data_IF_151802759108
#
_entry.id   IF_151802759108
#
_cell.length_a   1.000
_cell.length_b   1.000
_cell.length_c   1.000
_cell.angle_alpha   90.00
_cell.angle_beta   90.00
_cell.angle_gamma   90.00
#
_symmetry.space_group_name_H-M   'P 1'
#
loop_
_entity.id
_entity.type
_entity.pdbx_description
1 polymer ?
#
# COMPACT_ATOMS: atom_id res chain seq x y z
N UNK A 1 -20.36 0.07 -6.92
CA UNK A 1 -19.36 1.07 -6.13
C UNK A 1 -18.14 1.08 -6.93
N UNK A 2 -18.10 2.79 -7.09
CA UNK A 2 -16.49 3.32 -8.17
C UNK A 2 -15.49 2.74 -7.28
N UNK A 3 -14.32 2.28 -7.89
CA UNK A 3 -12.30 1.80 -7.16
C UNK A 3 -12.09 2.99 -7.35
N UNK A 4 -11.20 3.32 -6.59
CA UNK A 4 -10.12 4.46 -6.75
C UNK A 4 -9.07 3.94 -5.91
N UNK A 5 -7.61 3.60 -6.50
CA UNK A 5 -6.68 3.30 -6.73
C UNK A 5 -5.76 4.56 -6.03
N UNK A 6 -4.95 4.19 -4.96
CA UNK A 6 -3.66 5.76 -4.51
C UNK A 6 -2.71 4.56 -4.36
N UNK A 7 -1.62 4.87 -4.88
CA UNK A 7 -0.32 4.50 -5.10
C UNK A 7 0.52 5.72 -4.96
N UNK A 8 2.03 5.05 -4.60
CA UNK A 8 3.08 6.09 -4.23
C UNK A 8 4.17 5.68 -3.41
N UNK A 9 5.13 5.68 -3.43
CA UNK A 9 6.17 5.44 -2.70
C UNK A 9 6.09 5.79 -1.15
N UNK A 10 6.23 4.72 -0.38
CA UNK A 10 6.47 4.99 1.35
C UNK A 10 6.33 6.57 1.54
N UNK A 11 6.06 6.91 2.34
CA UNK A 11 6.06 8.19 2.75
C UNK A 11 5.77 9.19 2.41
N UNK A 12 4.98 9.20 1.16
CA UNK A 12 4.87 10.19 -0.22
C UNK A 12 3.04 10.71 0.28
N UNK A 13 2.88 10.09 1.18
CA UNK A 13 1.17 10.60 2.18
C UNK A 13 -0.23 9.88 1.28
N UNK A 14 0.12 8.73 0.96
CA UNK A 14 -0.94 7.85 0.61
C UNK A 14 -2.20 7.80 1.27
N UNK A 15 -1.60 7.30 2.63
CA UNK A 15 -3.13 6.87 3.21
C UNK A 15 -3.72 8.40 3.78
N UNK A 16 -2.76 9.27 4.16
CA UNK A 16 -3.45 10.85 4.36
C UNK A 16 -4.15 11.70 3.10
N UNK A 17 -3.74 10.81 1.83
CA UNK A 17 -4.97 10.81 0.73
C UNK A 17 -6.24 10.09 0.95
N UNK A 18 -5.81 8.71 1.07
CA UNK A 18 -6.90 8.25 1.17
C UNK A 18 -7.81 8.30 2.64
N UNK A 19 -7.36 8.65 3.81
CA UNK A 19 -8.22 9.04 4.73
C UNK A 19 -9.06 10.45 4.34
N UNK A 20 -8.64 11.49 3.60
CA UNK A 20 -8.90 12.69 3.21
C UNK A 20 -10.40 12.79 2.51
N UNK A 21 -10.09 11.61 0.97
CA UNK A 21 -10.84 11.29 0.41
C UNK A 21 -12.06 10.73 0.76
N UNK A 22 -11.65 9.71 1.68
CA UNK A 22 -12.80 8.92 2.25
C UNK A 22 -13.53 10.04 3.57
N UNK A 23 -12.72 10.98 3.90
CA UNK A 23 -13.77 11.99 4.59
C UNK A 23 -14.96 12.81 3.70
N UNK A 24 -14.41 12.58 2.91
CA UNK A 24 -15.46 13.87 1.56
C UNK A 24 -16.43 13.17 0.44
N UNK A 25 -15.98 11.63 0.35
CA UNK A 25 -16.80 10.73 -0.70
C UNK A 25 -18.05 10.25 -0.09
N UNK A 26 -19.15 10.13 -0.50
CA UNK A 26 -20.47 9.81 0.52
C UNK A 26 -19.85 8.01 0.15
N UNK A 27 -20.46 7.16 1.08
CA UNK A 27 -20.61 5.95 1.53
C UNK A 27 -19.05 5.49 0.79
N UNK A 28 -18.51 5.69 1.01
CA UNK A 28 -16.89 5.18 0.63
C UNK A 28 -15.96 4.55 1.93
N UNK A 29 -15.06 3.63 1.56
CA UNK A 29 -14.50 2.83 2.53
C UNK A 29 -13.21 2.52 1.77
N UNK A 30 -12.15 2.67 3.13
CA UNK A 30 -10.54 2.25 2.62
C UNK A 30 -10.53 0.92 2.70
N UNK A 31 -9.58 0.39 1.76
CA UNK A 31 -9.41 -0.88 2.08
C UNK A 31 -7.77 -1.03 1.65
N UNK A 32 -7.52 -1.23 3.37
CA UNK A 32 -5.74 -0.80 3.32
C UNK A 32 -4.77 -1.95 2.82
N UNK A 33 -4.11 -2.52 1.67
CA UNK A 33 -3.32 -3.60 1.44
C UNK A 33 -2.18 -3.81 2.55
N UNK A 34 -2.24 -3.00 3.32
CA UNK A 34 -1.00 -3.26 4.41
C UNK A 34 -1.74 -3.96 5.21
N UNK A 35 -2.89 -3.71 5.68
CA UNK A 35 -3.67 -4.44 6.38
C UNK A 35 -4.37 -5.32 5.70
N UNK A 36 -4.70 -6.13 4.82
CA UNK A 36 -4.91 -7.02 4.03
C UNK A 36 -3.60 -8.28 4.10
N UNK A 37 -2.76 -7.58 3.98
CA UNK A 37 -1.44 -8.49 4.22
C UNK A 37 -1.20 -9.06 5.47
N UNK A 38 -1.30 -8.29 6.29
CA UNK A 38 -0.83 -8.69 7.80
C UNK A 38 -2.34 -9.79 8.54
N UNK A 39 -3.27 -9.66 7.84
CA UNK A 39 -4.81 -10.70 7.58
C UNK A 39 -4.17 -12.13 7.30
N UNK A 40 -3.38 -11.62 5.95
CA UNK A 40 -3.07 -12.88 5.41
C UNK A 40 -2.29 -13.46 5.99
N UNK A 41 -1.10 -12.90 6.58
CA UNK A 41 -0.43 -13.96 7.71
C UNK A 41 -1.21 -14.18 8.99
N UNK A 42 -2.13 -13.99 9.52
CA UNK A 42 -2.38 -14.06 10.79
C UNK A 42 -3.50 -15.59 10.68
N UNK A 43 -4.47 -15.85 9.13
CA UNK A 43 -5.40 -16.49 9.02
C UNK A 43 -5.01 -17.66 8.03
N UNK A 44 -3.52 -17.52 7.12
CA UNK A 44 -3.24 -18.93 6.81
C UNK A 44 -1.53 -19.21 7.56
N UNK A 45 -1.95 -20.79 8.02
CA UNK A 45 -0.60 -21.05 8.64
C UNK A 45 0.26 -21.17 7.74
N UNK A 46 0.03 -22.06 6.32
CA UNK A 46 0.88 -22.62 5.48
C UNK A 46 1.34 -20.89 4.13
N UNK A 47 0.46 -20.00 4.51
CA UNK A 47 1.92 -18.76 4.12
C UNK A 47 3.36 -18.72 5.30
N UNK A 48 2.68 -18.78 6.73
CA UNK A 48 3.84 -18.67 7.57
C UNK A 48 4.99 -19.56 7.78
N UNK A 49 4.66 -21.29 6.87
CA UNK A 49 5.42 -22.20 7.06
C UNK A 49 6.21 -21.61 5.39
N UNK A 50 5.60 -21.53 4.39
CA UNK A 50 6.31 -20.54 3.06
C UNK A 50 7.67 -19.56 3.65
N UNK A 51 6.91 -18.62 4.44
CA UNK A 51 7.88 -17.83 4.99
C UNK A 51 8.85 -17.88 5.56
N UNK A 52 8.88 -18.88 6.61
CA UNK A 52 10.02 -20.25 7.50
C UNK A 52 10.61 -20.43 6.13
N UNK A 53 10.43 -21.34 5.52
CA UNK A 53 11.08 -21.96 4.24
C UNK A 53 11.88 -20.75 3.50
N UNK A 54 11.52 -19.76 3.49
CA UNK A 54 12.00 -18.77 2.26
C UNK A 54 13.36 -17.64 3.06
N UNK A 55 12.86 -17.15 4.28
CA UNK A 55 13.28 -16.19 4.93
C UNK A 55 13.84 -16.61 6.37
N UNK A 56 14.34 -17.85 6.59
CA UNK A 56 14.73 -18.54 7.87
C UNK A 56 13.62 -19.04 9.20
N UNK A 57 13.86 -19.88 9.56
CA UNK A 57 13.08 -20.57 11.32
C UNK A 57 12.72 -19.09 11.95
N UNK A 58 13.01 -18.58 11.75
CA UNK A 58 13.01 -17.62 12.89
C UNK A 58 12.27 -16.02 12.82
N UNK A 59 11.48 -16.10 11.75
CA UNK A 59 10.78 -15.16 10.78
C UNK A 59 9.42 -15.34 11.57
N UNK A 60 8.92 -16.29 12.56
CA UNK A 60 7.99 -16.25 12.97
C UNK A 60 8.38 -17.13 14.36
N UNK A 61 7.02 -17.14 15.10
CA UNK A 61 7.31 -17.02 16.61
C UNK A 61 6.78 -18.70 16.77
N UNK A 62 6.44 -18.93 18.17
CA UNK A 62 6.07 -20.66 18.13
C UNK A 62 4.29 -20.61 17.83
N UNK A 63 3.93 -19.02 18.17
CA UNK A 63 2.33 -18.63 17.89
C UNK A 63 2.44 -19.06 16.57
N UNK A 64 3.07 -18.80 14.90
CA UNK A 64 2.77 -18.42 13.97
C UNK A 64 2.69 -16.50 13.85
N UNK A 65 3.37 -15.98 15.19
CA UNK A 65 3.09 -14.89 14.63
C UNK A 65 4.41 -14.26 13.97
N UNK A 66 4.05 -13.45 12.66
CA UNK A 66 5.01 -13.17 11.74
C UNK A 66 5.89 -11.46 12.46
N UNK A 67 7.19 -12.06 12.43
CA UNK A 67 8.19 -11.04 13.10
C UNK A 67 8.48 -9.96 11.93
N UNK A 68 7.08 -8.86 11.46
CA UNK A 68 7.67 -7.79 10.58
C UNK A 68 8.68 -6.98 10.29
N UNK A 69 9.34 -6.40 11.87
CA UNK A 69 10.31 -6.25 11.62
C UNK A 69 11.47 -6.48 10.81
N UNK A 70 11.77 -8.15 11.55
CA UNK A 70 12.77 -8.82 11.15
C UNK A 70 12.83 -9.14 9.27
N UNK A 71 11.69 -9.57 8.45
CA UNK A 71 10.98 -9.85 7.35
C UNK A 71 11.13 -8.53 6.35
N UNK A 72 10.83 -7.26 7.17
CA UNK A 72 11.01 -6.16 6.58
C UNK A 72 12.52 -5.85 6.65
N UNK A 73 13.11 -6.38 7.27
CA UNK A 73 15.05 -5.47 7.37
C UNK A 73 15.56 -6.45 5.95
N UNK A 74 14.85 -7.78 5.95
CA UNK A 74 15.27 -8.84 4.86
C UNK A 74 15.21 -8.24 3.50
N UNK A 75 14.09 -8.11 3.43
CA UNK A 75 13.30 -7.86 2.08
C UNK A 75 13.26 -6.42 1.71
N UNK A 76 13.90 -5.49 2.37
CA UNK A 76 14.05 -4.28 1.79
C UNK A 76 15.52 -4.02 1.79
N UNK A 77 16.62 -5.01 2.04
CA UNK A 77 17.64 -4.99 1.92
C UNK A 77 18.02 -5.44 0.27
N UNK A 78 17.33 -6.42 0.06
CA UNK A 78 17.54 -7.17 -1.29
C UNK A 78 16.26 -7.23 -2.08
N UNK A 79 16.28 -6.86 -3.22
CA UNK A 79 15.17 -7.01 -4.66
C UNK A 79 14.46 -7.83 -4.67
N UNK A 80 15.31 -9.34 -4.73
CA UNK A 80 15.05 -10.57 -5.20
C UNK A 80 14.52 -11.48 -3.68
N UNK A 81 14.59 -11.17 -2.54
CA UNK A 81 14.12 -11.24 -1.50
C UNK A 81 12.75 -10.84 -0.99
N UNK A 82 12.39 -9.64 -1.89
CA UNK A 82 11.21 -8.75 -2.15
C UNK A 82 10.31 -9.34 -3.23
N UNK A 83 10.79 -9.64 -4.39
CA UNK A 83 10.10 -10.63 -5.26
C UNK A 83 9.48 -11.94 -4.56
N UNK A 84 10.40 -12.58 -4.09
CA UNK A 84 10.55 -13.75 -3.68
C UNK A 84 9.00 -13.79 -2.63
N UNK A 85 8.85 -12.23 -1.48
CA UNK A 85 7.45 -11.91 -1.20
C UNK A 85 6.49 -11.81 -1.61
N UNK A 86 6.73 -11.14 -2.57
CA UNK A 86 5.85 -10.89 -3.16
C UNK A 86 5.08 -11.87 -4.19
N UNK A 87 5.83 -12.76 -4.48
CA UNK A 87 4.98 -13.97 -4.87
C UNK A 87 4.53 -14.93 -4.39
N UNK A 88 4.51 -14.83 -3.13
CA UNK A 88 4.01 -15.62 -2.25
C UNK A 88 2.59 -14.42 -1.81
N UNK A 89 2.85 -13.58 -1.74
CA UNK A 89 1.76 -12.83 -1.03
C UNK A 89 0.89 -12.19 -2.01
N UNK A 90 1.10 -11.63 -3.07
CA UNK A 90 -0.09 -11.21 -3.90
C UNK A 90 -0.80 -11.88 -4.64
N UNK A 91 -0.96 -13.35 -4.62
CA UNK A 91 -2.22 -13.97 -4.89
C UNK A 91 -2.89 -14.20 -4.10
N UNK A 92 -2.48 -14.32 -2.85
CA UNK A 92 -3.44 -14.27 -1.37
C UNK A 92 -4.32 -12.94 -1.16
N UNK A 93 -3.36 -11.72 -1.52
CA UNK A 93 -3.78 -10.48 -1.11
C UNK A 93 -5.03 -10.26 -2.29
N UNK A 94 -4.73 -10.53 -3.81
CA UNK A 94 -5.95 -10.10 -4.97
C UNK A 94 -6.80 -10.95 -4.47
N UNK A 95 -6.62 -12.18 -3.95
CA UNK A 95 -8.58 -12.89 -3.53
C UNK A 95 -8.61 -11.93 -3.13
N UNK A 96 -8.57 -11.66 -1.82
CA UNK A 96 -9.21 -11.24 -0.61
C UNK A 96 -9.80 -9.71 -0.96
N UNK A 97 -8.92 -9.32 -1.95
CA UNK A 97 -9.26 -7.93 -2.63
C UNK A 97 -10.56 -7.96 -3.60
N UNK A 98 -10.31 -9.41 -4.34
CA UNK A 98 -11.43 -9.69 -5.34
C UNK A 98 -12.77 -10.01 -4.22
N UNK A 99 -12.54 -10.76 -3.46
CA UNK A 99 -13.89 -11.04 -2.09
C UNK A 99 -14.63 -10.25 -1.78
N UNK A 100 -13.30 -8.75 -1.05
CA UNK A 100 -14.31 -8.11 -1.12
C UNK A 100 -15.43 -7.11 -1.56
N UNK A 101 -14.93 -6.42 -3.33
CA UNK A 101 -15.33 -5.85 -3.82
C UNK A 101 -16.38 -6.72 -4.60
N UNK A 102 -16.56 -7.81 -4.58
CA UNK A 102 -17.70 -8.85 -4.90
C UNK A 102 -18.57 -8.59 -3.70
N UNK A 103 -18.41 -8.38 -2.65
CA UNK A 103 -19.79 -8.37 -1.04
C UNK A 103 -19.66 -6.82 -1.29
N UNK A 104 -19.68 -5.93 -1.78
CA UNK A 104 -19.66 -4.29 -1.80
C UNK A 104 -20.55 -4.11 -3.37
N UNK A 105 -20.22 -4.63 -3.97
CA UNK A 105 -20.95 -4.68 -6.04
C UNK A 105 -21.81 -3.83 -5.93
N UNK A 106 -22.82 -4.54 -5.22
CA UNK A 106 -24.30 -3.91 -5.02
C UNK A 106 -24.47 -2.57 -4.25
N UNK A 107 -23.69 -2.09 -3.55
CA UNK A 107 -23.60 -1.39 -2.80
C UNK A 107 -23.27 0.26 -3.84
N UNK A 108 -23.89 1.29 -3.32
CA UNK A 108 -23.86 2.57 -4.05
C UNK A 108 -21.98 3.56 -3.05
N UNK A 109 -21.79 4.08 -3.63
CA UNK A 109 -20.17 4.81 -3.54
C UNK A 109 -18.93 4.61 -4.03
N UNK A 110 -18.04 4.27 -3.28
CA UNK A 110 -16.55 4.03 -3.79
C UNK A 110 -15.37 2.95 -2.39
N UNK A 111 -14.64 2.43 -3.06
CA UNK A 111 -13.84 1.69 -2.53
C UNK A 111 -12.96 2.34 -2.79
N UNK A 112 -12.07 2.73 -1.94
CA UNK A 112 -10.48 3.55 -2.10
C UNK A 112 -9.72 2.49 -1.56
N UNK A 113 -8.84 2.22 -2.68
CA UNK A 113 -7.19 0.88 -2.64
C UNK A 113 -6.61 1.86 -2.41
N UNK A 114 -5.94 1.82 -0.61
CA UNK A 114 -4.48 2.65 -0.20
C UNK A 114 -3.33 1.45 -0.25
N UNK A 115 -2.75 1.65 -1.61
CA UNK A 115 -1.64 0.42 -1.69
C UNK A 115 -0.25 1.18 -2.68
N UNK A 116 0.77 0.56 -1.80
CA UNK A 116 2.01 1.12 -2.83
C UNK A 116 2.76 -0.01 -3.92
N UNK A 117 2.01 -1.03 -3.40
CA UNK A 117 2.19 -2.46 -4.34
C UNK A 117 1.20 -2.28 -5.98
N UNK A 118 0.13 -1.34 -5.54
CA UNK A 118 -0.86 -1.08 -6.68
C UNK A 118 -1.01 -1.96 -7.95
N UNK A 119 0.40 -1.08 -8.36
CA UNK A 119 0.73 -2.07 -9.89
C UNK A 119 1.55 -3.07 -10.09
N UNK A 120 2.19 -3.85 -9.22
CA UNK A 120 3.32 -4.76 -8.88
C UNK A 120 2.30 -5.99 -8.99
N UNK A 121 1.05 -5.47 -8.39
CA UNK A 121 -0.29 -6.74 -8.43
C UNK A 121 -1.44 -6.14 -9.54
N UNK A 122 -2.24 -7.48 -9.98
CA UNK A 122 -3.41 -7.41 -10.67
C UNK A 122 -4.33 -6.21 -10.47
N UNK A 123 -4.81 -5.80 -8.96
CA UNK A 123 -5.29 -4.91 -8.04
C UNK A 123 -5.21 -3.80 -8.85
N UNK A 124 -4.34 -3.12 -9.90
CA UNK A 124 -4.78 -1.90 -10.66
C UNK A 124 -5.67 -2.44 -11.66
N UNK A 125 -6.33 -3.57 -11.96
CA UNK A 125 -7.30 -3.63 -12.97
C UNK A 125 -8.85 -3.66 -12.43
N UNK A 126 -8.80 -3.37 -11.50
CA UNK A 126 -10.12 -3.38 -10.53
C UNK A 126 -10.65 -1.69 -10.27
N UNK A 127 -9.44 -0.83 -11.00
CA UNK A 127 -9.34 0.52 -10.12
C UNK A 127 -10.35 1.30 -11.49
N UNK A 128 -11.10 2.01 -11.54
CA UNK A 128 -12.04 3.05 -11.87
C UNK A 128 -11.18 4.32 -12.37
N UNK A 129 -10.51 4.57 -11.15
CA UNK A 129 -9.44 5.65 -11.60
C UNK A 129 -8.27 5.39 -10.43
N UNK A 130 -7.22 6.27 -10.97
CA UNK A 130 -6.03 5.20 -10.11
C UNK A 130 -4.90 7.36 -9.98
N UNK A 131 -4.88 7.49 -9.03
CA UNK A 131 -4.34 8.74 -8.17
C UNK A 131 -2.49 7.93 -7.86
N UNK A 132 -2.05 8.76 -7.96
CA UNK A 132 -0.08 9.02 -7.67
C UNK A 132 -0.19 9.82 -7.39
N UNK A 133 0.56 9.41 -5.83
CA UNK A 133 1.48 11.15 -4.80
C UNK A 133 2.33 10.71 -4.49
N UNK A 134 2.92 11.16 -5.42
CA UNK A 134 4.62 12.02 -5.36
C UNK A 134 5.11 12.92 -4.37
N UNK A 135 6.31 12.31 -3.90
CA UNK A 135 6.70 13.06 -3.12
C UNK A 135 8.32 13.18 -3.17
N UNK A 136 9.26 14.54 -2.58
CA UNK A 136 10.51 14.17 -2.76
C UNK A 136 11.04 13.13 -1.81
N UNK A 137 12.30 13.16 -1.43
CA UNK A 137 13.11 12.06 -1.11
C UNK A 137 13.53 12.71 -0.04
N UNK A 138 13.86 13.98 0.24
CA UNK A 138 13.52 14.39 1.58
C UNK A 138 12.74 14.90 2.47
N UNK A 139 11.71 15.17 2.24
CA UNK A 139 10.16 15.08 2.61
C UNK A 139 9.62 13.48 3.10
N UNK A 140 9.73 12.66 2.42
CA UNK A 140 9.82 11.28 2.40
C UNK A 140 10.43 10.82 3.77
N UNK A 141 11.49 10.94 3.99
CA UNK A 141 12.42 10.78 4.72
C UNK A 141 12.29 11.55 5.82
N UNK A 142 11.87 12.50 5.86
CA UNK A 142 11.31 13.39 7.29
C UNK A 142 10.07 13.05 7.86
N UNK A 143 9.11 12.13 6.97
CA UNK A 143 7.75 12.02 7.24
C UNK A 143 7.95 10.77 8.22
N UNK A 144 8.81 9.57 6.71
CA UNK A 144 9.22 8.17 7.57
C UNK A 144 9.81 7.94 9.59
N UNK A 145 10.58 9.18 9.26
CA UNK A 145 11.73 9.43 10.42
C UNK A 145 10.25 9.94 11.95
N UNK A 146 9.28 10.78 11.49
CA UNK A 146 8.34 11.18 12.54
C UNK A 146 7.67 9.87 12.33
N UNK A 147 6.92 9.09 11.83
CA UNK A 147 6.29 8.00 12.16
C UNK A 147 6.77 6.59 12.80
N UNK A 148 7.82 6.25 11.88
CA UNK A 148 8.64 5.35 12.82
C UNK A 148 9.87 5.79 13.50
N UNK A 149 9.88 5.81 14.68
CA UNK A 149 11.03 6.32 15.93
C UNK A 149 11.76 5.17 15.58
N UNK A 150 11.28 3.99 15.46
CA UNK A 150 12.22 3.02 16.30
C UNK A 150 13.04 2.69 15.03
N UNK A 151 13.12 2.76 13.81
CA UNK A 151 13.62 1.99 12.66
C UNK A 151 14.85 2.50 12.80
N UNK A 152 16.23 1.55 12.39
CA UNK A 152 17.22 1.85 11.97
C UNK A 152 17.40 3.24 11.18
N UNK A 153 18.63 3.50 10.95
CA UNK A 153 19.01 4.41 9.48
C UNK A 153 19.21 3.80 8.23
N UNK A 154 19.51 2.47 8.27
CA UNK A 154 20.04 1.25 7.36
C UNK A 154 18.35 1.10 6.75
N UNK A 155 17.74 0.14 7.56
CA UNK A 155 16.26 0.33 7.52
C UNK A 155 15.65 1.27 6.65
N UNK A 156 16.16 2.55 7.10
CA UNK A 156 15.37 3.84 6.24
C UNK A 156 15.56 3.58 4.83
N UNK A 157 16.65 4.10 4.65
CA UNK A 157 17.23 4.16 3.65
C UNK A 157 17.21 2.85 3.00
N UNK A 158 17.28 1.63 3.11
CA UNK A 158 16.80 0.52 2.29
C UNK A 158 15.38 1.08 1.59
N UNK A 159 14.42 0.88 2.71
CA UNK A 159 12.91 1.15 2.03
C UNK A 159 12.79 2.94 1.33
N UNK A 160 13.32 3.81 1.49
CA UNK A 160 13.22 4.70 0.79
C UNK A 160 14.11 4.59 -0.92
N UNK A 161 15.62 3.43 -1.14
CA UNK A 161 16.15 3.25 -2.13
C UNK A 161 15.14 2.29 -2.53
N UNK A 162 15.13 1.06 -2.42
CA UNK A 162 14.78 -0.20 -3.21
C UNK A 162 13.49 -0.43 -3.32
N UNK A 163 12.20 0.49 -3.30
CA UNK A 163 10.75 0.54 -2.84
C UNK A 163 10.85 1.13 -5.03
N UNK A 164 9.90 -0.04 -5.13
CA UNK A 164 9.47 -0.15 -6.73
C UNK A 164 8.53 0.10 -6.99
N UNK A 165 7.37 0.57 -7.47
CA UNK A 165 6.11 1.19 -7.74
C UNK A 165 5.18 0.49 -8.88
N UNK A 166 6.55 0.45 -9.86
CA UNK A 166 5.86 -0.46 -11.29
C UNK A 166 4.94 0.26 -12.32
N UNK A 167 4.82 1.86 -12.10
CA UNK A 167 4.30 2.52 -13.01
C UNK A 167 4.91 2.89 -14.32
N UNK A 168 5.40 2.06 -14.58
CA UNK A 168 6.34 2.30 -16.20
C UNK A 168 4.95 1.92 -17.08
N UNK A 169 4.55 2.23 -18.07
CA UNK A 169 3.69 1.73 -19.29
C UNK A 169 2.31 1.82 -17.98
N UNK A 170 2.07 2.11 -16.94
CA UNK A 170 0.83 1.76 -16.33
C UNK A 170 -0.27 3.37 -16.72
N UNK A 171 -1.59 3.18 -16.87
CA UNK A 171 -2.15 3.95 -16.84
C UNK A 171 -2.51 4.87 -15.43
N UNK A 172 -2.14 6.42 -15.26
CA UNK A 172 -2.38 6.48 -13.92
C UNK A 172 -3.18 8.04 -14.56
N UNK A 173 -4.47 8.01 -14.04
CA UNK A 173 -5.64 9.92 -14.04
C UNK A 173 -5.01 10.59 -13.39
N UNK A 174 -4.37 10.81 -11.88
CA UNK A 174 -4.08 12.11 -11.66
C UNK A 174 -3.01 11.83 -10.88
N UNK A 175 -1.83 12.80 -11.04
CA UNK A 175 -0.07 13.01 -10.28
C UNK A 175 -0.71 14.09 -9.42
N UNK A 176 -0.42 13.99 -7.66
CA UNK A 176 -0.57 14.94 -6.92
C UNK A 176 1.01 14.79 -6.33
N UNK A 177 1.59 15.83 -6.91
CA UNK A 177 3.17 16.47 -5.75
C UNK A 177 2.55 16.83 -4.23
N UNK A 178 2.84 15.96 -3.08
CA UNK A 178 2.61 16.19 -1.67
C UNK A 178 4.33 16.56 -1.51
N UNK A 179 4.72 17.86 -1.54
CA UNK A 179 6.31 18.06 -1.25
C UNK A 179 6.24 19.58 -0.13
N UNK A 180 4.79 19.93 0.24
CA UNK A 180 4.44 21.50 1.05
C UNK A 180 3.65 20.62 2.30
N UNK A 181 3.02 21.41 2.95
CA UNK A 181 2.23 20.99 3.96
C UNK A 181 0.79 20.45 3.32
N UNK A 182 0.64 19.72 4.97
CA UNK A 182 -1.24 19.18 4.91
C UNK A 182 -1.97 19.60 4.08
N UNK A 183 -2.23 21.17 3.99
CA UNK A 183 -3.77 21.81 3.89
C UNK A 183 -3.46 21.89 2.14
N UNK A 184 -1.83 21.90 1.70
CA UNK A 184 -1.80 22.07 0.51
C UNK A 184 -2.35 20.59 -0.44
N UNK A 185 -2.27 19.07 0.33
CA UNK A 185 -2.95 17.98 0.12
C UNK A 185 -3.67 17.95 -0.40
N UNK A 186 -4.67 18.77 0.41
CA UNK A 186 -6.05 18.36 1.07
C UNK A 186 -6.73 19.77 -0.11
N UNK A 187 -6.17 20.58 -0.53
CA UNK A 187 -6.83 21.50 -1.43
C UNK A 187 -6.33 21.02 -3.07
N UNK A 188 -5.44 20.20 -3.34
CA UNK A 188 -4.94 19.26 -4.52
C UNK A 188 -6.23 18.46 -4.68
N UNK A 189 -6.62 17.70 -3.23
CA UNK A 189 -7.59 16.35 -3.70
C UNK A 189 -9.15 16.91 -3.77
N UNK A 190 -9.20 18.06 -3.36
CA UNK A 190 -11.03 18.51 -2.99
C UNK A 190 -11.45 19.07 -4.40
N UNK A 191 -10.25 19.52 -5.18
CA UNK A 191 -10.21 19.70 -6.71
C UNK A 191 -10.16 18.33 -7.85
N UNK A 192 -10.11 17.41 -7.47
CA UNK A 192 -10.33 16.71 -7.75
C UNK A 192 -11.97 15.19 -7.64
N UNK A 193 -12.05 15.57 -6.80
CA UNK A 193 -13.54 15.26 -5.68
C UNK A 193 -14.35 14.76 -7.16
N UNK A 194 -14.84 16.20 -7.82
CA UNK A 194 -15.64 16.11 -8.37
C UNK A 194 -15.46 15.21 -9.83
N UNK A 195 -14.41 15.50 -10.16
CA UNK A 195 -13.83 14.54 -11.32
C UNK A 195 -14.04 13.21 -11.18
N UNK A 196 -13.80 12.42 -9.82
CA UNK A 196 -13.85 11.22 -8.67
C UNK A 196 -14.92 11.17 -9.01
N UNK A 197 -15.87 12.01 -9.09
CA UNK A 197 -17.59 11.25 -9.28
C UNK A 197 -18.09 11.04 -11.06
N UNK A 198 -17.61 11.33 -11.37
CA UNK A 198 -17.70 11.14 -12.76
C UNK A 198 -17.11 9.61 -13.53
#
# INVERSE_FOLDING_TARGET
MKIIGITGKTGSGKSTAAAYLNSKLKDSIILDLDGIAKDVYRENKNVVEKLRFCFGKDIADRDDKVNYKKLGSIVFADCGEMEKLDEIMFPLIEEKVKEYILKNNSKSGYIIIDAAILFKSNIYKYCNKIILVKSDLKNRRKRLKNKNGSLSESDLENRLKNQKIGIIGKKINFIIENNSKKEDLYEKLEKLINTLAE
#
